data_IF_977196174806
#
_entry.id   IF_977196174806
#
_cell.length_a   1.000
_cell.length_b   1.000
_cell.length_c   1.000
_cell.angle_alpha   90.00
_cell.angle_beta   90.00
_cell.angle_gamma   90.00
#
_symmetry.space_group_name_H-M   'P 1'
#
loop_
_entity.id
_entity.type
_entity.pdbx_description
1 polymer ?
#
# COMPACT_ATOMS: atom_id res chain seq x y z
N UNK A 1 60.85 -21.85 -21.85
CA UNK A 1 59.47 -21.31 -21.68
C UNK A 1 58.51 -22.05 -20.40
N UNK A 2 58.43 -21.49 -19.11
CA UNK A 2 57.55 -21.76 -18.47
C UNK A 2 56.47 -20.56 -18.35
N UNK A 3 55.13 -21.92 -19.08
CA UNK A 3 54.20 -21.12 -18.96
C UNK A 3 53.19 -20.92 -17.57
N UNK A 4 53.13 -19.82 -17.33
CA UNK A 4 52.32 -19.45 -15.78
C UNK A 4 51.08 -19.70 -16.42
N UNK A 5 50.02 -21.21 -15.74
CA UNK A 5 48.40 -20.93 -15.95
C UNK A 5 47.87 -20.31 -14.92
N UNK A 6 47.89 -19.08 -15.32
CA UNK A 6 46.73 -18.01 -14.72
C UNK A 6 45.58 -18.48 -14.36
N UNK A 7 45.22 -19.48 -13.25
CA UNK A 7 43.62 -19.45 -12.93
C UNK A 7 43.22 -18.04 -12.26
N UNK A 8 42.13 -17.68 -13.31
CA UNK A 8 40.95 -16.66 -13.13
C UNK A 8 40.33 -17.88 -12.24
N UNK A 9 40.34 -17.37 -10.59
CA UNK A 9 39.02 -17.62 -9.89
C UNK A 9 37.61 -17.07 -10.51
N UNK A 10 36.92 -17.03 -11.02
CA UNK A 10 35.35 -16.50 -11.25
C UNK A 10 34.60 -16.87 -9.74
N UNK A 11 34.50 -16.27 -8.76
CA UNK A 11 33.80 -15.89 -7.99
C UNK A 11 32.30 -15.62 -8.39
N UNK A 12 31.50 -16.77 -8.39
CA UNK A 12 30.27 -16.27 -8.73
C UNK A 12 29.94 -15.06 -7.41
N UNK A 13 29.33 -13.89 -7.56
CA UNK A 13 28.92 -13.22 -6.42
C UNK A 13 27.40 -13.29 -6.52
N UNK A 14 27.22 -14.04 -5.84
CA UNK A 14 25.23 -14.07 -5.66
C UNK A 14 24.76 -12.65 -5.37
N UNK A 15 23.77 -12.16 -5.97
CA UNK A 15 23.14 -11.23 -5.43
C UNK A 15 22.83 -11.32 -4.20
N UNK A 16 23.00 -10.11 -3.70
CA UNK A 16 22.47 -9.34 -2.18
C UNK A 16 21.93 -8.33 -2.60
N UNK A 17 20.56 -8.42 -1.22
CA UNK A 17 19.66 -7.25 -0.66
C UNK A 17 19.91 -6.70 0.31
N UNK A 18 19.49 -5.75 0.54
CA UNK A 18 19.43 -4.83 1.33
C UNK A 18 18.41 -3.36 1.20
N UNK A 19 17.92 -2.50 1.97
CA UNK A 19 17.25 -1.34 1.84
C UNK A 19 15.91 -1.52 0.95
N UNK A 20 15.66 -0.78 0.43
CA UNK A 20 14.35 -0.43 -0.57
C UNK A 20 14.87 -1.34 -1.83
N UNK A 21 14.65 -2.24 -2.29
CA UNK A 21 14.69 -3.12 -3.55
C UNK A 21 13.95 -2.92 -4.80
N UNK A 22 12.36 -2.20 -4.50
CA UNK A 22 11.92 -2.02 -5.37
C UNK A 22 11.72 -0.83 -6.11
N UNK A 23 11.24 -0.14 -7.26
CA UNK A 23 11.00 1.25 -7.71
C UNK A 23 9.32 0.79 -7.72
N UNK A 24 8.32 2.40 -7.37
CA UNK A 24 7.11 2.56 -7.51
C UNK A 24 6.48 3.37 -8.10
N UNK A 25 5.71 3.25 -9.09
CA UNK A 25 4.59 4.72 -9.45
C UNK A 25 3.04 4.28 -9.12
N UNK A 26 2.79 5.13 -8.91
CA UNK A 26 1.04 5.59 -8.74
C UNK A 26 0.54 5.26 -10.04
N UNK A 27 -0.55 4.93 -10.37
CA UNK A 27 -1.33 4.51 -11.48
C UNK A 27 -2.30 6.00 -11.50
N UNK A 28 -2.20 6.71 -12.52
CA UNK A 28 -2.71 7.62 -12.59
C UNK A 28 -4.37 7.63 -13.86
N UNK A 29 -3.82 6.71 -15.10
CA UNK A 29 -4.69 6.51 -15.59
C UNK A 29 -4.49 5.24 -16.49
N UNK A 30 -5.72 4.99 -17.36
CA UNK A 30 -5.46 3.39 -18.15
C UNK A 30 -5.99 3.97 -19.69
N UNK A 31 -4.87 3.98 -20.42
CA UNK A 31 -5.00 3.73 -21.84
C UNK A 31 -5.95 2.44 -22.14
N UNK A 32 -5.31 1.83 -21.95
CA UNK A 32 -6.37 0.13 -22.13
C UNK A 32 -5.57 -0.56 -21.11
N UNK A 33 -5.96 -2.28 -20.92
CA UNK A 33 -5.56 -3.31 -19.83
C UNK A 33 -4.08 -2.82 -20.49
N UNK A 34 -3.61 -2.61 -20.90
CA UNK A 34 -1.92 -2.85 -21.58
C UNK A 34 -1.11 -1.58 -21.27
N UNK A 35 -1.77 -0.33 -21.29
CA UNK A 35 -1.29 0.77 -21.31
C UNK A 35 -1.48 1.64 -19.82
N UNK A 36 -0.61 2.16 -19.54
CA UNK A 36 -1.15 2.86 -18.15
C UNK A 36 0.21 4.02 -17.61
N UNK A 37 -0.60 5.16 -17.79
CA UNK A 37 -0.10 6.41 -16.90
C UNK A 37 0.41 6.25 -15.97
N UNK A 38 1.53 6.62 -15.29
CA UNK A 38 2.00 6.46 -14.02
C UNK A 38 2.40 8.21 -14.19
N UNK A 39 2.47 8.10 -12.30
CA UNK A 39 3.12 9.73 -11.85
C UNK A 39 4.52 10.24 -11.77
N UNK A 40 5.51 9.06 -12.10
CA UNK A 40 7.06 8.77 -12.27
C UNK A 40 7.46 7.14 -12.85
N UNK A 41 7.45 7.13 -14.15
CA UNK A 41 8.51 6.64 -14.61
C UNK A 41 9.64 6.03 -14.85
N UNK A 42 10.32 6.64 -13.72
CA UNK A 42 11.97 6.47 -13.42
C UNK A 42 12.32 5.54 -12.95
N UNK A 43 13.19 4.64 -13.44
CA UNK A 43 13.79 3.75 -12.73
C UNK A 43 13.10 2.68 -13.31
N UNK A 44 12.20 2.39 -14.50
CA UNK A 44 11.36 0.87 -14.93
C UNK A 44 11.79 1.18 -16.49
N UNK A 45 12.06 0.20 -17.18
CA UNK A 45 12.91 0.05 -18.19
C UNK A 45 12.02 -0.98 -19.21
N UNK A 46 11.89 -1.22 -20.33
CA UNK A 46 11.74 -2.55 -21.78
C UNK A 46 12.59 -4.02 -20.92
N UNK A 47 11.53 -5.00 -20.50
CA UNK A 47 12.15 -5.84 -19.93
C UNK A 47 12.03 -6.04 -18.31
N UNK A 48 11.26 -5.03 -17.60
CA UNK A 48 11.30 -5.17 -16.19
C UNK A 48 9.92 -6.09 -15.73
N UNK A 49 10.17 -7.15 -14.84
CA UNK A 49 9.17 -7.31 -14.31
C UNK A 49 8.32 -6.58 -13.17
N UNK A 50 7.08 -6.71 -13.55
CA UNK A 50 6.37 -5.82 -12.97
C UNK A 50 5.15 -6.24 -11.90
N UNK A 51 4.64 -5.60 -10.87
CA UNK A 51 3.65 -6.28 -9.83
C UNK A 51 2.21 -5.08 -9.94
N UNK A 52 1.23 -5.07 -10.73
CA UNK A 52 0.29 -3.85 -10.63
C UNK A 52 -0.63 -4.38 -9.32
N UNK A 53 -0.82 -3.72 -8.43
CA UNK A 53 -1.26 -3.50 -7.28
C UNK A 53 -2.21 -2.55 -6.96
N UNK A 54 -3.33 -3.31 -6.51
CA UNK A 54 -5.06 -2.26 -6.49
C UNK A 54 -5.07 -2.22 -4.69
N UNK A 55 -4.28 -1.40 -4.10
CA UNK A 55 -4.63 -0.95 -2.83
C UNK A 55 -5.92 -0.75 -2.06
N UNK A 56 -6.65 -0.19 -2.85
CA UNK A 56 -8.12 0.15 -2.20
C UNK A 56 -9.44 -0.34 -3.63
N UNK A 57 -10.66 -0.24 -2.85
CA UNK A 57 -11.43 -0.30 -3.88
C UNK A 57 -12.81 -0.64 -2.92
N UNK A 58 -13.15 -1.29 -1.60
CA UNK A 58 -13.90 -1.76 -0.87
C UNK A 58 -14.90 -1.14 -0.50
N UNK A 59 -16.04 -1.14 -0.81
CA UNK A 59 -17.65 -0.51 -0.24
C UNK A 59 -17.78 -0.80 1.08
N UNK A 60 -18.28 0.17 1.87
CA UNK A 60 -18.36 -0.06 3.31
C UNK A 60 -19.87 0.44 3.60
N UNK A 61 -20.49 0.32 4.68
CA UNK A 61 -21.83 0.73 5.39
C UNK A 61 -20.98 1.96 5.89
N UNK A 62 -21.89 3.41 5.51
CA UNK A 62 -21.81 4.47 5.44
C UNK A 62 -22.90 5.28 6.64
N UNK A 63 -23.52 4.53 7.12
CA UNK A 63 -24.96 4.50 8.28
C UNK A 63 -24.00 5.19 9.78
N UNK A 64 -24.51 5.97 10.05
CA UNK A 64 -24.12 6.41 11.32
C UNK A 64 -24.31 5.28 12.44
N UNK A 65 -24.43 4.30 12.15
CA UNK A 65 -24.29 3.28 13.10
C UNK A 65 -23.56 2.38 13.52
N UNK A 66 -23.40 1.22 14.80
CA UNK A 66 -22.69 -0.04 14.81
C UNK A 66 -22.18 -0.30 13.41
N UNK A 67 -22.90 -0.40 12.89
CA UNK A 67 -22.32 -0.85 11.47
C UNK A 67 -21.30 -0.01 10.37
N UNK A 68 -21.16 0.63 10.84
CA UNK A 68 -20.40 1.93 10.19
C UNK A 68 -19.05 1.66 9.66
N UNK A 69 -18.81 1.35 8.47
CA UNK A 69 -17.01 0.59 8.20
C UNK A 69 -16.79 -0.71 8.03
N UNK A 70 -18.24 -1.47 8.09
CA UNK A 70 -18.65 -3.05 7.56
C UNK A 70 -18.17 -2.67 6.24
N UNK A 71 -17.63 -4.03 5.71
CA UNK A 71 -17.18 -4.17 4.29
C UNK A 71 -18.53 -4.99 3.74
N UNK A 72 -19.15 -4.13 3.12
CA UNK A 72 -20.36 -4.57 2.65
C UNK A 72 -19.34 -5.51 0.74
N UNK A 73 -18.48 -5.07 0.40
CA UNK A 73 -18.16 -5.89 -0.88
C UNK A 73 -16.58 -5.00 -0.76
N UNK A 74 -15.62 -5.93 -0.98
CA UNK A 74 -14.07 -6.08 -1.20
C UNK A 74 -13.82 -5.46 -2.26
N UNK A 75 -14.84 -5.26 -3.52
CA UNK A 75 -14.42 -4.94 -5.17
C UNK A 75 -13.42 -4.96 -5.23
N UNK A 76 -12.15 -4.17 -6.21
CA UNK A 76 -10.91 -4.23 -6.66
C UNK A 76 -9.84 -4.58 -5.53
N UNK A 77 -10.26 -4.19 -4.18
CA UNK A 77 -9.17 -3.86 -3.00
C UNK A 77 -8.03 -5.03 -2.89
N UNK A 78 -6.77 -5.27 -3.00
CA UNK A 78 -6.17 -6.30 -2.79
C UNK A 78 -5.92 -7.03 -4.37
N UNK A 79 -6.80 -7.00 -5.34
CA UNK A 79 -6.24 -7.52 -6.64
C UNK A 79 -4.47 -7.09 -7.02
N UNK A 80 -4.08 -8.24 -7.67
CA UNK A 80 -2.88 -7.69 -8.24
C UNK A 80 -2.50 -8.29 -9.23
N UNK A 81 -1.68 -8.41 -10.02
CA UNK A 81 -1.44 -9.39 -11.04
C UNK A 81 0.07 -9.06 -12.16
N UNK A 82 0.69 -10.05 -12.30
CA UNK A 82 2.38 -9.41 -12.50
C UNK A 82 2.23 -9.29 -13.92
N UNK A 83 3.01 -8.66 -14.70
CA UNK A 83 3.60 -8.55 -15.85
C UNK A 83 4.89 -8.15 -16.46
N UNK A 84 4.93 -7.81 -17.58
CA UNK A 84 6.44 -7.34 -17.99
C UNK A 84 6.37 -6.77 -18.86
N UNK A 85 7.25 -5.23 -18.79
CA UNK A 85 7.12 -3.48 -19.31
C UNK A 85 7.57 -4.01 -20.87
N UNK A 86 6.88 -3.93 -21.97
CA UNK A 86 7.57 -3.91 -23.04
C UNK A 86 8.75 -2.43 -23.67
N UNK A 87 7.86 -1.28 -22.98
CA UNK A 87 7.95 0.05 -23.41
C UNK A 87 7.98 1.45 -21.98
N UNK A 88 8.40 1.79 -21.80
CA UNK A 88 8.66 2.99 -21.27
C UNK A 88 8.76 4.19 -22.28
N UNK A 89 7.67 5.20 -22.38
CA UNK A 89 7.19 6.50 -22.74
C UNK A 89 6.98 7.79 -22.28
N UNK A 90 8.39 8.78 -21.89
CA UNK A 90 7.99 9.50 -20.88
C UNK A 90 7.01 8.87 -19.74
N UNK A 91 5.98 9.52 -18.87
CA UNK A 91 5.34 8.49 -17.87
C UNK A 91 4.46 7.15 -18.29
N UNK A 92 4.47 6.95 -19.44
CA UNK A 92 3.95 5.41 -19.97
C UNK A 92 4.69 4.35 -19.77
N UNK A 93 3.88 3.50 -19.31
CA UNK A 93 4.27 1.97 -19.06
C UNK A 93 2.95 1.47 -20.38
N UNK A 94 3.95 0.65 -21.63
CA UNK A 94 3.42 -0.19 -21.88
C UNK A 94 3.75 -1.63 -21.72
N UNK A 95 2.82 -2.59 -21.32
CA UNK A 95 2.56 -4.28 -21.00
C UNK A 95 3.05 -4.98 -21.79
N UNK A 96 3.58 -6.48 -21.42
CA UNK A 96 3.78 -6.89 -23.08
C UNK A 96 2.59 -7.82 -23.08
N UNK A 97 1.81 -7.95 -22.08
CA UNK A 97 0.45 -8.73 -22.28
C UNK A 97 -0.25 -7.74 -21.39
N UNK A 98 -1.97 -7.76 -21.75
CA UNK A 98 -2.68 -6.95 -21.44
C UNK A 98 -3.14 -7.65 -20.20
N UNK A 99 -3.36 -6.60 -19.10
CA UNK A 99 -4.15 -7.60 -17.46
C UNK A 99 -5.76 -8.02 -18.04
N UNK A 100 -5.29 -8.96 -17.20
CA UNK A 100 -6.97 -9.72 -17.20
C UNK A 100 -7.15 -9.44 -15.76
N UNK A 101 -7.69 -9.22 -14.78
CA UNK A 101 -8.05 -8.54 -13.46
C UNK A 101 -8.45 -7.46 -13.71
N UNK A 102 -10.15 -7.54 -12.86
CA UNK A 102 -11.06 -6.28 -13.14
C UNK A 102 -10.54 -5.10 -12.56
N UNK A 103 -9.17 -4.85 -12.40
CA UNK A 103 -8.63 -3.58 -11.69
C UNK A 103 -9.67 -2.23 -12.26
N UNK A 104 -9.76 -1.69 -11.27
CA UNK A 104 -10.50 -0.30 -11.63
C UNK A 104 -10.57 0.59 -12.56
N UNK A 105 -9.97 0.55 -13.80
CA UNK A 105 -9.57 1.03 -14.65
C UNK A 105 -10.12 2.21 -15.12
N UNK A 106 -11.61 2.62 -14.72
CA UNK A 106 -12.25 4.15 -14.70
C UNK A 106 -11.78 5.11 -13.77
N UNK A 107 -11.52 4.55 -12.50
CA UNK A 107 -10.71 5.09 -11.08
C UNK A 107 -9.55 4.50 -10.27
N UNK A 108 -8.26 4.75 -10.75
CA UNK A 108 -7.28 4.16 -10.52
C UNK A 108 -7.26 4.88 -9.06
N UNK A 109 -6.85 6.01 -9.17
CA UNK A 109 -6.17 7.22 -8.51
C UNK A 109 -7.07 6.46 -7.41
N UNK A 110 -8.40 6.96 -7.11
CA UNK A 110 -9.28 6.33 -6.27
C UNK A 110 -9.22 5.27 -5.43
N UNK A 111 -8.85 3.84 -6.59
CA UNK A 111 -8.49 2.58 -6.09
C UNK A 111 -7.46 2.37 -5.58
N UNK A 112 -6.23 3.72 -5.65
CA UNK A 112 -4.84 3.97 -5.56
C UNK A 112 -4.01 2.26 -6.10
N UNK A 113 -4.14 2.33 -7.21
CA UNK A 113 -3.23 1.16 -8.24
C UNK A 113 -1.86 2.31 -8.42
N UNK A 114 -0.89 1.07 -8.24
CA UNK A 114 0.35 1.06 -8.21
C UNK A 114 0.96 -0.17 -8.77
N UNK A 115 2.15 0.65 -9.78
CA UNK A 115 3.16 -0.52 -10.18
C UNK A 115 3.95 -0.29 -9.32
N UNK A 116 4.80 -1.88 -9.24
CA UNK A 116 6.02 -1.98 -8.45
C UNK A 116 6.90 -2.72 -9.29
N UNK A 117 8.29 -1.96 -9.40
CA UNK A 117 9.32 -3.19 -10.30
C UNK A 117 9.59 -4.18 -9.26
N UNK A 118 9.61 -5.45 -9.96
CA UNK A 118 9.80 -6.55 -9.13
C UNK A 118 11.14 -6.91 -9.32
N UNK A 119 12.04 -6.75 -8.09
CA UNK A 119 13.05 -7.22 -7.56
C UNK A 119 13.52 -8.74 -7.63
N UNK A 120 13.84 -9.13 -9.53
CA UNK A 120 13.65 -9.92 -10.07
C UNK A 120 15.31 -10.61 -10.26
N UNK A 121 15.93 -11.94 -9.64
CA UNK A 121 16.75 -12.78 -9.73
C UNK A 121 16.84 -13.84 -10.33
N UNK A 122 17.24 -14.19 -11.74
CA UNK A 122 17.55 -15.70 -12.05
C UNK A 122 18.34 -16.54 -11.57
N UNK A 123 18.80 -16.17 -10.77
CA UNK A 123 19.61 -17.28 -9.40
C UNK A 123 19.43 -17.08 -8.55
N UNK A 124 19.88 -17.92 -7.30
CA UNK A 124 20.22 -17.63 -6.05
C UNK A 124 20.55 -16.07 -4.95
N UNK A 125 19.88 -15.61 -4.87
CA UNK A 125 20.04 -14.55 -4.09
C UNK A 125 19.98 -14.61 -2.55
N UNK A 126 20.56 -13.87 -1.55
CA UNK A 126 20.77 -13.55 0.16
C UNK A 126 20.16 -12.18 0.07
N UNK A 127 19.23 -12.10 1.25
CA UNK A 127 19.36 -11.14 2.24
C UNK A 127 20.34 -10.61 3.15
N UNK A 128 20.70 -9.35 2.93
CA UNK A 128 21.97 -9.32 3.86
C UNK A 128 22.12 -8.12 4.72
N UNK A 129 20.94 -7.26 4.27
CA UNK A 129 20.59 -6.51 5.42
C UNK A 129 19.59 -6.69 5.44
N UNK A 130 19.18 -5.99 6.44
CA UNK A 130 17.47 -5.82 6.13
C UNK A 130 16.82 -5.09 4.84
N UNK A 131 15.65 -5.52 4.35
CA UNK A 131 14.99 -5.31 3.13
C UNK A 131 13.72 -4.54 3.66
N UNK A 132 13.18 -3.51 2.78
CA UNK A 132 12.42 -2.36 3.64
C UNK A 132 11.61 -1.80 2.08
N UNK A 133 10.55 -0.66 2.62
CA UNK A 133 10.27 -0.27 1.38
C UNK A 133 9.81 1.14 2.51
N UNK A 134 9.60 1.99 1.07
CA UNK A 134 9.08 3.46 1.11
C UNK A 134 7.57 3.47 2.08
N UNK A 135 7.44 4.06 3.24
CA UNK A 135 6.30 3.75 4.17
C UNK A 135 4.93 4.30 2.86
N UNK A 136 3.60 3.73 2.59
CA UNK A 136 2.63 3.73 2.21
C UNK A 136 1.85 5.82 2.07
N UNK A 137 1.91 6.07 1.07
CA UNK A 137 1.89 7.51 0.97
C UNK A 137 0.28 8.14 0.63
N UNK A 138 -0.50 6.97 0.39
CA UNK A 138 -1.65 6.90 0.14
C UNK A 138 -2.23 6.84 -1.68
N UNK A 139 -1.12 6.76 -1.95
CA UNK A 139 -0.86 6.07 -3.64
C UNK A 139 -0.03 5.19 -3.94
N UNK A 140 1.24 4.99 -3.26
CA UNK A 140 2.06 4.38 -3.34
C UNK A 140 2.88 3.87 -2.39
N UNK A 141 3.87 2.84 -2.51
CA UNK A 141 4.55 2.56 -1.41
C UNK A 141 4.14 0.93 0.04
N UNK A 142 4.98 0.71 0.36
CA UNK A 142 4.03 -0.31 1.67
C UNK A 142 4.44 -1.62 1.37
N UNK A 143 4.94 -2.32 0.28
CA UNK A 143 5.04 -3.43 -0.87
C UNK A 143 6.66 -3.94 -0.42
N UNK A 144 7.42 -4.89 -0.55
CA UNK A 144 8.46 -5.90 -1.14
C UNK A 144 8.26 -6.49 -1.71
N UNK A 145 8.43 -6.37 -2.92
CA UNK A 145 8.22 -7.65 -4.16
C UNK A 145 9.97 -8.09 -4.92
N UNK A 146 9.80 -9.40 -4.30
CA UNK A 146 11.29 -9.93 -4.65
C UNK A 146 11.05 -11.67 -5.27
N UNK A 147 11.72 -11.92 -6.92
CA UNK A 147 11.45 -12.79 -7.59
C UNK A 147 12.56 -13.32 -7.69
N UNK A 148 12.66 -14.63 -7.25
CA UNK A 148 13.94 -15.29 -7.57
C UNK A 148 13.47 -16.72 -8.42
N UNK A 149 14.37 -17.65 -9.21
CA UNK A 149 13.96 -18.30 -10.34
C UNK A 149 14.68 -19.68 -9.31
N UNK A 150 15.83 -18.86 -8.52
CA UNK A 150 16.85 -19.66 -7.68
C UNK A 150 15.92 -19.89 -6.31
N UNK A 151 17.34 -19.74 -5.01
CA UNK A 151 17.24 -20.22 -3.58
C UNK A 151 17.17 -18.25 -3.14
N UNK A 152 15.97 -17.99 -2.45
CA UNK A 152 16.13 -16.49 -1.64
C UNK A 152 16.49 -16.97 0.12
N UNK A 153 17.88 -16.86 -0.04
CA UNK A 153 18.44 -17.12 1.51
C UNK A 153 17.94 -15.52 2.46
N UNK A 154 17.91 -16.08 4.02
CA UNK A 154 17.31 -14.81 4.60
C UNK A 154 18.75 -14.74 5.78
N UNK A 155 20.04 -13.95 5.26
CA UNK A 155 20.80 -13.28 6.06
C UNK A 155 19.99 -12.61 6.91
N UNK A 156 19.47 -11.98 6.59
CA UNK A 156 18.39 -10.61 7.94
C UNK A 156 16.63 -10.38 6.67
N UNK A 157 16.07 -10.09 8.00
CA UNK A 157 14.86 -9.61 7.89
C UNK A 157 14.41 -8.79 7.10
N UNK A 158 13.10 -9.13 6.38
CA UNK A 158 12.19 -7.85 5.73
C UNK A 158 11.62 -7.34 6.78
N UNK A 159 11.79 -6.06 6.89
CA UNK A 159 10.72 -5.40 7.85
C UNK A 159 9.96 -4.27 6.98
N UNK A 160 8.76 -4.26 6.92
CA UNK A 160 7.67 -3.33 6.69
C UNK A 160 6.94 -2.80 7.66
N UNK A 161 7.19 -2.89 8.60
CA UNK A 161 6.48 -2.69 10.17
C UNK A 161 6.10 -1.27 10.39
N UNK A 162 4.97 -0.77 9.78
CA UNK A 162 4.21 0.48 9.90
C UNK A 162 4.44 1.55 8.61
N UNK A 163 4.67 0.48 7.34
CA UNK A 163 4.90 1.26 6.28
C UNK A 163 3.42 0.63 5.20
N UNK A 164 2.27 0.32 6.02
CA UNK A 164 1.04 0.41 5.30
C UNK A 164 0.54 1.38 5.26
N UNK A 165 -0.89 1.23 5.23
CA UNK A 165 -2.06 1.91 5.28
C UNK A 165 -1.24 3.47 6.55
N UNK A 166 -1.59 4.62 6.18
CA UNK A 166 -1.51 5.59 7.26
C UNK A 166 -2.60 5.63 8.65
N UNK A 167 -1.95 5.96 9.88
CA UNK A 167 -2.72 5.86 10.51
C UNK A 167 -3.66 7.25 10.64
N UNK A 168 -4.85 7.50 11.44
CA UNK A 168 -5.52 8.44 11.50
C UNK A 168 -4.49 9.93 11.78
N UNK A 169 -4.49 11.04 10.97
CA UNK A 169 -4.03 12.67 10.98
C UNK A 169 -3.89 12.80 12.62
N UNK A 170 -3.30 13.63 13.29
CA UNK A 170 -3.70 14.30 14.61
C UNK A 170 -4.77 15.55 14.60
N UNK A 171 -5.25 15.23 14.98
CA UNK A 171 -6.59 16.11 15.39
C UNK A 171 -6.19 17.33 16.14
N UNK A 172 -6.60 18.46 15.39
CA UNK A 172 -6.19 19.49 16.32
C UNK A 172 -7.11 19.85 17.84
N UNK A 173 -6.65 20.68 18.67
CA UNK A 173 -8.02 21.03 20.21
C UNK A 173 -8.70 21.42 19.70
N UNK A 174 -9.98 21.27 19.29
CA UNK A 174 -11.06 21.80 19.32
C UNK A 174 -11.94 21.60 20.73
N UNK A 175 -12.04 22.46 21.54
CA UNK A 175 -13.36 22.83 22.15
C UNK A 175 -13.08 21.59 23.26
N UNK A 176 -13.22 22.17 24.52
CA UNK A 176 -13.24 21.25 26.21
C UNK A 176 -14.45 20.61 26.07
N UNK A 177 -14.89 19.82 25.19
CA UNK A 177 -16.50 19.00 25.62
C UNK A 177 -15.55 17.58 26.31
N UNK A 178 -15.83 17.34 27.47
CA UNK A 178 -15.19 16.00 27.97
C UNK A 178 -16.46 14.92 27.85
N UNK A 179 -17.21 15.16 27.00
CA UNK A 179 -18.70 14.09 26.82
C UNK A 179 -17.91 13.19 25.82
N UNK A 180 -17.42 11.92 25.71
CA UNK A 180 -17.12 10.97 24.60
C UNK A 180 -18.41 10.61 24.50
N UNK A 181 -19.17 10.82 23.07
CA UNK A 181 -19.99 10.54 23.34
C UNK A 181 -19.90 9.22 22.19
N UNK A 182 -21.03 8.10 22.93
CA UNK A 182 -20.42 6.61 21.99
C UNK A 182 -21.15 6.49 20.91
N UNK A 183 -22.01 7.09 20.19
CA UNK A 183 -23.48 7.17 19.13
C UNK A 183 -22.91 7.58 17.62
N UNK A 184 -22.43 8.45 17.89
CA UNK A 184 -21.58 9.09 16.53
C UNK A 184 -19.97 8.54 15.76
N UNK A 185 -20.49 7.60 14.83
CA UNK A 185 -19.56 6.83 13.70
C UNK A 185 -19.25 7.59 13.15
N UNK A 186 -19.65 8.33 12.22
CA UNK A 186 -19.02 9.74 11.65
C UNK A 186 -19.67 11.09 12.37
N UNK A 187 -19.45 12.37 11.40
CA UNK A 187 -19.99 13.80 11.66
C UNK A 187 -19.51 14.98 10.84
N UNK A 188 -19.42 16.11 11.31
CA UNK A 188 -19.51 17.57 10.54
C UNK A 188 -17.83 17.37 10.62
N UNK A 189 -16.81 17.95 9.09
CA UNK A 189 -15.22 18.43 9.40
C UNK A 189 -15.05 19.27 10.06
N UNK A 190 -14.67 18.97 11.92
CA UNK A 190 -14.31 19.32 12.68
C UNK A 190 -13.13 18.91 13.21
N UNK A 191 -12.35 19.89 14.46
CA UNK A 191 -11.35 18.99 15.13
C UNK A 191 -11.99 18.69 16.71
N UNK A 192 -12.95 18.28 17.06
CA UNK A 192 -13.78 17.84 18.14
C UNK A 192 -13.09 16.29 18.12
N UNK A 193 -13.29 15.36 16.82
CA UNK A 193 -13.26 14.33 16.79
C UNK A 193 -11.71 13.83 16.44
N UNK A 194 -10.51 12.44 16.79
CA UNK A 194 -9.48 12.11 16.40
C UNK A 194 -10.08 11.26 14.98
N UNK A 195 -8.80 11.64 13.99
CA UNK A 195 -8.78 10.99 12.77
C UNK A 195 -8.85 9.55 12.88
N UNK A 196 -9.56 9.14 11.94
CA UNK A 196 -9.43 7.73 11.63
C UNK A 196 -8.37 7.33 10.88
N UNK A 197 -7.62 6.21 10.49
CA UNK A 197 -6.67 5.77 9.95
C UNK A 197 -7.44 5.19 8.63
N UNK A 198 -6.17 4.97 7.06
CA UNK A 198 -6.88 4.78 6.31
C UNK A 198 -6.52 3.17 6.20
N UNK A 199 -7.41 2.62 5.29
CA UNK A 199 -7.86 0.97 5.05
C UNK A 199 -8.00 1.04 3.39
N UNK A 200 -8.61 -0.42 3.01
CA UNK A 200 -8.82 -0.50 2.21
C UNK A 200 -10.34 -0.07 1.27
N UNK A 201 -11.17 0.94 2.10
CA UNK A 201 -12.14 1.75 1.56
C UNK A 201 -11.72 3.13 1.11
N UNK A 202 -11.97 3.73 0.67
CA UNK A 202 -12.10 5.08 0.83
C UNK A 202 -12.91 5.95 1.41
N UNK A 203 -12.87 7.17 1.71
CA UNK A 203 -13.53 8.23 2.73
C UNK A 203 -15.07 8.30 2.14
N UNK A 204 -16.08 8.03 2.22
CA UNK A 204 -17.80 8.37 1.50
C UNK A 204 -17.52 9.76 1.06
N UNK A 205 -16.75 10.86 2.35
CA UNK A 205 -16.84 12.21 2.00
C UNK A 205 -16.04 12.64 3.08
N UNK A 206 -15.85 13.82 3.24
CA UNK A 206 -14.84 14.62 3.95
C UNK A 206 -15.66 14.84 5.51
N UNK A 207 -17.00 14.52 6.01
CA UNK A 207 -17.73 14.25 6.76
C UNK A 207 -17.35 13.21 7.97
N UNK A 208 -16.23 12.01 7.06
CA UNK A 208 -16.07 10.73 7.35
C UNK A 208 -14.50 10.34 7.79
N UNK A 209 -13.69 11.35 7.61
CA UNK A 209 -12.70 11.11 8.48
C UNK A 209 -12.17 11.40 9.76
N UNK A 210 -13.19 11.24 10.70
CA UNK A 210 -13.09 11.43 12.12
C UNK A 210 -14.07 10.92 12.70
N UNK A 211 -14.02 10.47 13.71
CA UNK A 211 -14.83 10.38 14.82
C UNK A 211 -14.52 8.62 15.24
N UNK A 212 -15.05 7.68 16.15
CA UNK A 212 -15.19 6.34 16.05
C UNK A 212 -14.91 5.35 15.17
N UNK A 213 -15.98 5.30 14.20
CA UNK A 213 -16.08 4.64 13.37
C UNK A 213 -14.79 4.31 12.62
N UNK A 214 -14.78 2.98 12.66
CA UNK A 214 -13.40 2.09 11.47
C UNK A 214 -13.57 2.45 10.20
N UNK A 215 -12.54 2.68 9.29
CA UNK A 215 -13.36 2.81 7.83
C UNK A 215 -12.34 1.23 7.67
N UNK A 216 -13.24 0.09 7.14
CA UNK A 216 -12.86 -1.11 7.06
C UNK A 216 -12.33 -1.65 7.97
N UNK A 217 -10.58 -1.84 7.55
CA UNK A 217 -9.56 -2.21 8.35
C UNK A 217 -8.92 -1.47 8.67
N UNK A 218 -9.12 0.02 8.13
CA UNK A 218 -8.57 1.45 9.47
C UNK A 218 -8.84 1.39 10.65
N UNK A 219 -8.31 1.85 11.19
CA UNK A 219 -8.51 1.99 12.24
C UNK A 219 -9.54 3.31 12.79
N UNK A 220 -10.56 3.90 14.01
CA UNK A 220 -11.38 4.46 14.54
C UNK A 220 -10.61 5.17 15.14
N UNK A 221 -11.37 6.91 14.46
CA UNK A 221 -10.82 7.69 15.45
C UNK A 221 -11.26 7.94 17.17
N UNK A 222 -11.30 8.66 17.56
CA UNK A 222 -11.72 9.32 18.76
C UNK A 222 -12.87 9.71 19.00
N UNK A 223 -14.20 10.09 19.23
CA UNK A 223 -15.47 10.74 19.62
C UNK A 223 -15.05 12.48 20.08
N UNK A 224 -14.26 12.83 20.65
CA UNK A 224 -14.15 14.15 21.24
C UNK A 224 -12.55 14.30 21.77
N UNK A 225 -12.37 15.54 22.26
CA UNK A 225 -11.05 15.78 22.75
C UNK A 225 -10.78 14.18 23.89
N UNK A 226 -9.65 14.21 23.72
CA UNK A 226 -8.93 12.91 25.01
C UNK A 226 -9.83 12.00 24.79
N UNK A 227 -10.76 11.82 24.08
CA UNK A 227 -11.19 10.13 23.73
C UNK A 227 -9.88 9.25 22.81
N UNK A 228 -9.59 8.14 23.28
CA UNK A 228 -8.61 7.44 22.59
C UNK A 228 -9.43 6.68 21.33
N UNK A 229 -8.18 6.58 20.12
CA UNK A 229 -8.65 6.21 18.83
C UNK A 229 -8.53 4.58 19.36
N UNK A 230 -9.35 3.88 17.93
CA UNK A 230 -9.15 2.42 17.86
C UNK A 230 -7.91 2.03 16.83
N UNK A 231 -7.82 0.63 16.61
CA UNK A 231 -5.94 0.36 15.91
C UNK A 231 -7.11 -0.11 14.42
N UNK A 232 -5.96 -0.26 13.60
CA UNK A 232 -6.09 -1.40 12.51
C UNK A 232 -6.52 -2.48 12.60
N UNK A 233 -7.13 -3.09 11.86
CA UNK A 233 -7.24 -4.55 11.69
C UNK A 233 -6.47 -5.08 10.02
N UNK A 234 -6.24 -6.42 10.08
CA UNK A 234 -5.77 -6.91 8.75
C UNK A 234 -6.67 -6.72 7.96
N UNK A 235 -7.50 -8.17 8.10
CA UNK A 235 -9.27 -8.31 7.30
C UNK A 235 -9.99 -8.22 8.14
N UNK A 236 -9.62 -8.48 9.90
CA UNK A 236 -11.03 -8.25 10.87
C UNK A 236 -11.29 -6.28 10.45
N UNK A 237 -12.43 -6.00 11.16
CA UNK A 237 -12.41 -4.90 12.21
C UNK A 237 -11.79 -4.64 12.89
N UNK A 238 -11.26 -3.09 12.03
CA UNK A 238 -10.24 -2.20 13.05
C UNK A 238 -11.01 -2.30 14.50
N UNK A 239 -9.93 -1.77 15.34
CA UNK A 239 -10.82 -1.36 16.61
C UNK A 239 -11.31 0.04 16.64
N UNK A 240 -12.71 -0.14 17.10
CA UNK A 240 -13.49 0.67 17.92
C UNK A 240 -12.87 2.19 18.31
N UNK A 241 -13.02 3.16 17.91
CA UNK A 241 -12.68 4.57 19.17
C UNK A 241 -12.95 4.13 20.60
N UNK A 242 -12.61 4.52 21.20
CA UNK A 242 -12.78 4.25 22.60
C UNK A 242 -12.45 5.08 23.95
N UNK A 243 -13.43 5.64 24.64
CA UNK A 243 -12.94 5.96 26.17
C UNK A 243 -12.25 6.04 27.38
N UNK A 244 -11.19 6.41 27.73
CA UNK A 244 -10.51 6.01 28.93
C UNK A 244 -11.01 6.70 29.69
N UNK A 245 -11.64 5.47 30.94
CA UNK A 245 -11.37 5.95 32.24
C UNK A 245 -10.42 5.65 32.67
#
# INVERSE_FOLDING_TARGET
>A
MKRALSLLSLSWAWAQLSGIVNTYAAVTSFGDPKTLQVDDATGFAPGDRVLVYQAKGATIDPSNSSAYGDVTDIGGAGLFEFGSVQSVTGNTLVLTCPLTRPFSFGDPVGAAIQVVRVSYHPGNVSITGTVTAPPWNGQKGGLVVIETEGTLTFGANIDVRGKGFRGGDRSLNGGSSSACNAGTYYGAADDQAGRKGEGVANWPSINHYGYRGKLANGGGGGNNHNCGGGGGGNYGAGGTGGWTT
#
